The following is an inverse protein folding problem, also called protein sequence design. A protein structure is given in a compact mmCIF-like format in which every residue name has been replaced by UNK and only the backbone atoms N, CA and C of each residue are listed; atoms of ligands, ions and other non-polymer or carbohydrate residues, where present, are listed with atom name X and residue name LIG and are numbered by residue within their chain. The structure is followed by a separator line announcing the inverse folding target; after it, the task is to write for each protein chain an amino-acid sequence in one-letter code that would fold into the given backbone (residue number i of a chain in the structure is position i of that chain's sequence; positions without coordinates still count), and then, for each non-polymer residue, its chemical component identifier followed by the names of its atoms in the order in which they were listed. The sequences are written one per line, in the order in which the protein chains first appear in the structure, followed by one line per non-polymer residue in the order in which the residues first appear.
data_IF_544005132203
#
_entry.id   IF_544005132203
#
_cell.length_a   1.000
_cell.length_b   1.000
_cell.length_c   1.000
_cell.angle_alpha   90.00
_cell.angle_beta   90.00
_cell.angle_gamma   90.00
#
_symmetry.space_group_name_H-M   'P 1'
#
loop_
_entity.id
_entity.type
_entity.pdbx_description
1 polymer ?
#
# COMPACT_ATOMS: atom_id res chain seq x y z
N UNK A 1 19.03 -12.55 -14.66
CA UNK A 1 17.75 -11.58 -13.37
C UNK A 1 17.85 -10.46 -13.70
N UNK A 2 16.71 -9.83 -15.03
CA UNK A 2 16.49 -8.80 -15.18
C UNK A 2 16.17 -7.47 -14.18
N UNK A 3 16.73 -6.95 -13.68
CA UNK A 3 16.67 -5.44 -13.31
C UNK A 3 15.39 -4.76 -14.04
N UNK A 4 14.08 -4.71 -14.52
CA UNK A 4 13.63 -3.69 -14.92
C UNK A 4 13.95 -2.38 -14.33
N UNK A 5 14.49 -1.61 -14.92
CA UNK A 5 15.03 -0.17 -14.16
C UNK A 5 14.10 0.69 -14.82
N UNK A 6 13.22 1.13 -13.72
CA UNK A 6 11.87 1.77 -13.56
C UNK A 6 12.47 3.25 -14.41
N UNK A 7 13.07 3.49 -15.37
CA UNK A 7 13.84 4.47 -16.18
C UNK A 7 13.04 4.12 -17.49
N UNK A 8 12.62 3.13 -17.36
CA UNK A 8 11.61 3.18 -19.16
C UNK A 8 10.36 3.08 -18.44
N UNK A 9 9.35 3.26 -17.77
CA UNK A 9 8.49 3.50 -17.66
C UNK A 9 8.68 5.46 -16.83
N UNK A 10 8.70 6.25 -17.69
CA UNK A 10 8.30 7.49 -17.90
C UNK A 10 6.64 7.51 -17.67
N UNK A 11 6.35 7.53 -16.21
CA UNK A 11 4.98 7.94 -15.96
C UNK A 11 5.04 9.19 -16.15
N UNK A 12 4.85 9.51 -17.52
CA UNK A 12 4.74 11.55 -17.33
C UNK A 12 3.25 11.36 -16.78
N UNK A 13 2.85 11.66 -15.61
CA UNK A 13 1.78 12.20 -15.15
C UNK A 13 0.22 11.65 -15.62
N UNK A 14 0.55 10.37 -16.14
CA UNK A 14 -0.85 9.61 -16.59
C UNK A 14 -1.12 9.15 -15.83
N UNK A 15 -1.78 9.61 -14.91
CA UNK A 15 -2.80 8.42 -14.08
C UNK A 15 -3.19 7.47 -15.02
N UNK A 16 -3.25 6.13 -14.82
CA UNK A 16 -3.29 5.42 -15.36
C UNK A 16 -5.25 5.14 -15.46
N UNK A 17 -5.47 5.97 -16.48
CA UNK A 17 -7.11 6.07 -17.28
C UNK A 17 -8.05 4.46 -16.72
N UNK A 18 -9.13 5.23 -16.14
CA UNK A 18 -9.96 4.00 -15.30
C UNK A 18 -9.91 2.65 -16.14
N UNK A 19 -10.52 3.34 -18.02
CA UNK A 19 -10.49 2.73 -18.95
C UNK A 19 -9.38 1.40 -18.58
N UNK A 20 -8.11 2.01 -18.65
CA UNK A 20 -7.20 1.18 -19.15
C UNK A 20 -7.27 0.26 -17.89
N UNK A 21 -7.25 0.76 -16.63
CA UNK A 21 -7.76 -0.33 -15.15
C UNK A 21 -8.89 -1.39 -15.28
N UNK A 22 -9.84 -0.66 -15.95
CA UNK A 22 -11.03 -1.62 -16.54
C UNK A 22 -10.55 -2.18 -17.49
N UNK A 23 -9.72 -2.09 -18.47
CA UNK A 23 -9.43 -3.18 -19.40
C UNK A 23 -8.68 -4.51 -18.99
N UNK A 24 -8.03 -4.34 -18.12
CA UNK A 24 -7.42 -5.34 -16.82
C UNK A 24 -8.06 -6.96 -16.56
N UNK A 25 -7.63 -7.65 -17.47
CA UNK A 25 -8.01 -8.71 -17.22
C UNK A 25 -7.44 -9.44 -15.65
N UNK A 26 -8.78 -9.93 -15.21
CA UNK A 26 -8.43 -10.37 -13.89
C UNK A 26 -7.42 -12.09 -14.18
N UNK A 27 -6.80 -12.20 -12.79
CA UNK A 27 -5.71 -13.71 -13.48
C UNK A 27 -6.55 -14.68 -12.95
N UNK A 28 -6.60 -15.87 -13.56
CA UNK A 28 -7.14 -16.76 -13.49
C UNK A 28 -6.67 -17.22 -12.32
N UNK A 29 -7.18 -17.77 -10.94
CA UNK A 29 -6.79 -18.48 -10.11
C UNK A 29 -6.39 -20.02 -10.28
N UNK A 30 -7.43 -20.87 -11.42
CA UNK A 30 -7.16 -22.07 -11.68
C UNK A 30 -5.83 -22.45 -12.51
N UNK A 31 -5.12 -21.20 -12.75
CA UNK A 31 -3.54 -21.72 -13.45
C UNK A 31 -2.57 -21.20 -13.15
N UNK A 32 -1.42 -21.38 -13.43
CA UNK A 32 0.05 -21.13 -12.85
C UNK A 32 -0.11 -19.35 -13.26
N UNK A 33 -0.47 -18.73 -12.03
CA UNK A 33 -0.14 -17.19 -11.96
C UNK A 33 1.26 -16.70 -12.30
N UNK A 34 2.36 -17.91 -12.01
CA UNK A 34 3.22 -17.09 -12.82
C UNK A 34 4.12 -17.21 -14.06
N UNK A 35 3.57 -18.36 -14.83
CA UNK A 35 2.85 -18.09 -16.33
C UNK A 35 2.24 -16.79 -16.80
N UNK A 36 0.90 -16.62 -16.11
CA UNK A 36 -0.06 -15.58 -16.35
C UNK A 36 0.96 -14.08 -16.34
N UNK A 37 1.96 -13.98 -15.24
CA UNK A 37 2.71 -13.11 -15.02
C UNK A 37 3.66 -12.44 -15.76
N UNK A 38 4.46 -13.85 -16.17
CA UNK A 38 5.12 -13.75 -17.76
C UNK A 38 4.73 -12.95 -18.96
N UNK A 39 3.71 -13.71 -19.25
CA UNK A 39 2.88 -13.43 -20.13
C UNK A 39 2.52 -12.00 -20.30
N UNK A 40 1.62 -11.40 -19.37
CA UNK A 40 0.94 -10.28 -19.22
C UNK A 40 1.48 -9.33 -18.65
N UNK A 41 2.78 -9.52 -17.57
CA UNK A 41 3.29 -8.34 -17.42
C UNK A 41 2.63 -7.93 -15.74
N UNK A 42 1.49 -8.38 -15.77
CA UNK A 42 0.82 -8.41 -14.92
C UNK A 42 0.07 -9.18 -14.08
N UNK A 43 -0.22 -8.68 -12.58
CA UNK A 43 -1.06 -9.93 -12.10
C UNK A 43 -2.44 -8.71 -11.11
N UNK A 44 -3.81 -9.45 -11.75
CA UNK A 44 -4.91 -8.61 -11.22
C UNK A 44 -5.48 -9.73 -10.51
N UNK A 45 -5.76 -9.56 -9.08
CA UNK A 45 -5.86 -10.73 -7.71
C UNK A 45 -7.33 -9.45 -7.60
N UNK A 46 -7.94 -9.94 -7.03
CA UNK A 46 -9.36 -9.56 -6.53
C UNK A 46 -9.67 -10.44 -5.32
N UNK A 47 -10.04 -10.04 -4.13
CA UNK A 47 -10.60 -9.95 -2.80
C UNK A 47 -9.19 -11.24 -1.79
N UNK A 48 -8.09 -10.69 -2.45
CA UNK A 48 -6.87 -11.34 -1.59
C UNK A 48 -6.97 -11.61 -0.33
N UNK A 49 -7.75 -9.83 -0.18
CA UNK A 49 -7.33 -10.07 1.56
C UNK A 49 -9.24 -10.11 1.83
N UNK A 50 -9.25 -9.85 3.54
CA UNK A 50 -10.69 -10.06 4.20
C UNK A 50 -10.63 -8.92 4.46
N UNK A 51 -12.12 -7.98 4.12
CA UNK A 51 -12.53 -6.76 4.11
C UNK A 51 -12.02 -6.35 5.56
N UNK A 52 -12.39 -7.01 6.51
CA UNK A 52 -12.25 -6.89 7.93
C UNK A 52 -10.99 -6.42 8.08
N UNK A 53 -9.82 -7.09 7.91
CA UNK A 53 -8.80 -6.97 7.97
C UNK A 53 -8.15 -5.59 7.16
N UNK A 54 -8.50 -5.17 6.01
CA UNK A 54 -8.03 -4.29 5.50
C UNK A 54 -8.64 -2.62 6.04
N UNK A 55 -9.94 -3.16 6.92
CA UNK A 55 -10.46 -1.95 7.50
C UNK A 55 -9.86 -1.36 8.57
N UNK A 56 -9.31 -2.98 9.38
CA UNK A 56 -8.70 -2.83 10.75
C UNK A 56 -7.16 -1.99 10.20
N UNK A 57 -6.93 -1.86 9.33
CA UNK A 57 -5.15 -1.61 8.90
C UNK A 57 -5.96 -0.34 8.36
N UNK A 58 -6.68 0.24 7.84
CA UNK A 58 -7.36 1.41 7.51
C UNK A 58 -7.25 2.73 8.59
N UNK A 59 -8.35 1.99 9.32
CA UNK A 59 -8.93 2.85 10.95
C UNK A 59 -7.35 2.62 11.52
N UNK A 60 -6.43 1.78 11.69
CA UNK A 60 -5.23 2.03 12.42
C UNK A 60 -4.49 3.10 12.02
N UNK A 61 -4.10 2.95 10.78
CA UNK A 61 -4.04 4.05 10.16
C UNK A 61 -4.56 5.50 10.13
N UNK A 62 -5.56 5.84 10.03
CA UNK A 62 -6.37 7.34 10.23
C UNK A 62 -6.09 7.51 12.04
N UNK A 63 -6.32 6.40 13.04
CA UNK A 63 -6.40 6.95 13.85
C UNK A 63 -4.62 7.62 14.23
N UNK A 64 -3.59 7.07 13.70
CA UNK A 64 -2.06 7.99 13.94
C UNK A 64 -2.27 8.86 12.99
N UNK A 65 -2.80 8.99 12.11
CA UNK A 65 -2.88 10.56 11.16
C UNK A 65 -3.33 11.51 12.13
N UNK A 66 -5.01 11.61 12.44
CA UNK A 66 -5.63 12.20 13.43
C UNK A 66 -5.22 12.85 14.86
N UNK A 67 -3.80 11.88 15.31
CA UNK A 67 -2.79 12.25 16.57
C UNK A 67 -2.59 13.76 16.35
N UNK A 68 -2.06 13.43 14.93
CA UNK A 68 -1.14 14.74 14.01
C UNK A 68 -1.94 16.03 13.30
N UNK A 69 -3.19 15.97 13.73
CA UNK A 69 -4.43 17.00 13.60
C UNK A 69 -4.56 16.74 11.36
N UNK A 70 -4.16 15.61 10.93
CA UNK A 70 -4.31 14.98 9.39
C UNK A 70 -5.60 14.92 9.00
N UNK A 71 -6.33 14.13 9.96
CA UNK A 71 -7.77 14.22 9.50
C UNK A 71 -8.74 14.81 10.29
N UNK A 72 -9.58 14.76 9.68
CA UNK A 72 -10.96 15.81 10.32
C UNK A 72 -11.71 14.91 11.45
N UNK A 73 -12.59 15.02 11.96
CA UNK A 73 -13.69 14.38 12.88
C UNK A 73 -14.69 14.57 11.88
N UNK A 74 -15.51 12.99 11.75
CA UNK A 74 -15.38 11.70 12.44
C UNK A 74 -14.11 11.30 11.54
N UNK A 75 -12.96 10.50 12.29
CA UNK A 75 -12.13 9.87 11.46
C UNK A 75 -12.47 8.60 10.42
N UNK A 76 -13.79 8.23 10.52
CA UNK A 76 -14.47 7.20 9.73
C UNK A 76 -14.24 7.81 8.08
N UNK A 77 -14.54 9.17 8.00
CA UNK A 77 -14.80 9.93 6.88
C UNK A 77 -13.10 9.99 6.07
N UNK A 78 -12.26 9.36 6.48
CA UNK A 78 -10.83 9.77 6.14
C UNK A 78 -11.05 11.60 5.55
N UNK A 79 -11.54 12.50 5.72
CA UNK A 79 -11.43 13.74 5.10
C UNK A 79 -9.97 14.21 5.24
N UNK A 80 -8.90 14.82 5.15
CA UNK A 80 -8.11 15.46 4.86
C UNK A 80 -8.05 16.71 5.70
N UNK A 81 -7.58 17.00 6.75
CA UNK A 81 -7.58 18.51 7.00
C UNK A 81 -6.79 19.71 6.55
N UNK A 82 -5.95 18.78 5.69
CA UNK A 82 -4.74 20.14 5.06
C UNK A 82 -3.61 20.61 5.10
N UNK A 83 -3.68 20.18 6.80
CA UNK A 83 -2.64 20.77 7.72
C UNK A 83 -1.88 19.56 8.33
N UNK A 84 -1.32 19.86 9.08
CA UNK A 84 -0.21 18.45 10.05
C UNK A 84 0.57 19.37 11.20
N UNK A 85 0.41 18.79 12.65
CA UNK A 85 0.99 19.37 13.21
C UNK A 85 2.43 18.40 13.95
N UNK A 86 2.06 17.15 13.07
CA UNK A 86 3.58 16.28 13.06
C UNK A 86 4.95 16.84 13.75
N UNK A 87 5.39 18.26 13.19
CA UNK A 87 6.64 18.74 13.49
C UNK A 87 6.58 20.13 15.03
N UNK A 88 5.33 19.90 15.30
CA UNK A 88 4.72 20.20 16.31
C UNK A 88 5.20 19.05 17.74
N UNK A 89 4.55 17.88 17.04
CA UNK A 89 4.89 17.01 18.26
C UNK A 89 6.62 15.96 18.22
N UNK A 90 6.91 16.22 17.09
CA UNK A 90 8.17 15.32 16.48
C UNK A 90 8.64 16.54 15.65
N UNK A 91 9.48 17.30 16.62
CA UNK A 91 10.30 18.27 16.04
C UNK A 91 11.43 18.37 15.44
N UNK A 92 12.11 16.84 15.40
CA UNK A 92 13.51 16.82 14.86
C UNK A 92 13.53 15.10 14.29
N UNK A 93 13.75 15.13 13.14
CA UNK A 93 13.85 14.02 12.18
C UNK A 93 13.89 12.75 12.55
N UNK A 94 14.67 12.13 13.77
CA UNK A 94 14.76 11.72 14.45
C UNK A 94 13.17 10.86 15.27
N UNK A 95 12.90 11.73 15.88
CA UNK A 95 11.06 11.41 16.17
C UNK A 95 10.32 11.35 15.37
N UNK A 96 10.66 12.40 14.16
CA UNK A 96 9.24 11.97 13.24
C UNK A 96 9.38 10.38 12.59
N UNK A 97 10.76 10.03 12.11
CA UNK A 97 11.08 8.36 12.19
C UNK A 97 10.71 7.56 12.72
N UNK A 98 10.65 8.14 13.74
CA UNK A 98 10.29 7.26 14.97
C UNK A 98 8.50 7.30 15.00
N UNK A 99 7.93 8.12 14.35
CA UNK A 99 6.61 8.67 14.49
C UNK A 99 6.04 7.42 13.23
N UNK A 100 6.48 7.60 12.05
CA UNK A 100 6.56 6.55 10.63
C UNK A 100 6.52 5.12 10.85
N UNK A 101 7.85 5.21 11.71
CA UNK A 101 7.84 3.36 11.91
C UNK A 101 7.27 2.99 12.40
N UNK A 102 6.23 3.84 13.81
CA UNK A 102 5.56 3.61 14.61
C UNK A 102 4.13 3.23 13.86
N UNK A 103 3.59 3.95 12.85
CA UNK A 103 2.53 3.78 12.00
C UNK A 103 2.73 2.64 11.34
N UNK A 104 4.13 2.59 10.13
CA UNK A 104 4.22 1.27 9.60
C UNK A 104 4.09 0.13 10.49
N UNK A 105 4.57 -0.01 11.32
CA UNK A 105 4.23 -1.26 12.22
C UNK A 105 3.27 -1.81 12.87
N UNK A 106 2.21 -1.14 12.51
CA UNK A 106 0.68 -1.24 13.51
C UNK A 106 0.62 -2.76 12.80
N UNK A 107 0.10 -3.27 13.92
CA UNK A 107 -0.05 -4.49 14.09
C UNK A 107 -1.24 -5.07 12.95
N UNK A 108 -2.64 -4.08 12.99
CA UNK A 108 -3.48 -4.16 11.86
C UNK A 108 -2.78 -4.25 10.02
N UNK A 109 -2.08 -3.16 10.17
CA UNK A 109 -0.85 -2.83 8.63
C UNK A 109 -0.41 -3.80 8.26
N UNK A 110 0.17 -4.72 9.06
CA UNK A 110 1.23 -5.48 9.25
C UNK A 110 0.37 -6.99 8.97
N UNK A 111 -0.72 -7.27 9.98
CA UNK A 111 -1.36 -8.45 9.19
C UNK A 111 -1.84 -8.51 7.53
N UNK A 112 -2.15 -7.14 7.42
CA UNK A 112 -2.41 -7.15 5.76
C UNK A 112 -1.14 -7.34 4.91
N UNK A 113 -0.14 -6.81 4.82
CA UNK A 113 0.69 -6.61 4.30
C UNK A 113 1.62 -7.69 3.97
N UNK A 114 1.82 -8.79 5.76
CA UNK A 114 2.71 -9.42 5.64
C UNK A 114 1.93 -10.86 6.24
N UNK A 115 0.71 -10.78 6.12
CA UNK A 115 -0.12 -11.91 6.25
C UNK A 115 -0.39 -12.90 5.28
N UNK A 116 -0.87 -14.04 6.12
CA UNK A 116 -0.67 -15.45 4.87
C UNK A 116 -1.32 -15.01 3.61
N UNK A 117 -2.47 -14.32 3.92
CA UNK A 117 -2.96 -14.17 2.08
C UNK A 117 -2.16 -13.38 1.11
N UNK A 118 -1.32 -12.93 1.43
CA UNK A 118 0.06 -12.11 0.47
C UNK A 118 0.78 -12.86 0.64
N UNK A 119 1.04 -13.42 1.65
CA UNK A 119 2.38 -14.18 1.40
C UNK A 119 2.22 -15.46 0.89
N UNK A 120 1.00 -16.26 0.64
CA UNK A 120 0.62 -17.43 0.07
C UNK A 120 0.19 -16.94 -1.24
N UNK A 121 -0.07 -16.21 -1.99
CA UNK A 121 0.17 -15.55 -2.74
C UNK A 121 1.45 -15.18 -3.66
N UNK A 122 2.36 -15.06 -3.45
CA UNK A 122 3.36 -14.68 -3.48
C UNK A 122 4.40 -16.12 -3.72
N UNK A 123 4.21 -17.05 -2.94
CA UNK A 123 4.63 -18.37 -2.27
C UNK A 123 4.47 -19.18 -3.88
N UNK A 124 2.89 -19.01 -4.03
CA UNK A 124 2.34 -19.27 -5.77
C UNK A 124 3.35 -19.08 -6.78
N UNK A 125 3.74 -17.32 -6.37
CA UNK A 125 4.22 -17.06 -7.65
C UNK A 125 5.34 -17.23 -8.11
N UNK A 126 6.71 -17.32 -7.22
CA UNK A 126 7.69 -17.76 -7.08
C UNK A 126 7.83 -19.48 -6.81
N UNK A 127 6.44 -19.83 -6.76
CA UNK A 127 7.14 -21.63 -6.38
C UNK A 127 8.02 -21.91 -5.42
N UNK A 128 8.19 -21.25 -4.41
CA UNK A 128 8.59 -21.04 -2.76
C UNK A 128 7.95 -20.84 -1.81
N UNK A 129 8.58 -21.01 -0.57
CA UNK A 129 8.19 -20.14 0.61
C UNK A 129 8.68 -18.49 0.59
N UNK A 130 8.02 -17.90 0.01
CA UNK A 130 8.44 -16.07 0.59
C UNK A 130 9.03 -15.82 1.93
N UNK A 131 10.02 -14.90 2.06
CA UNK A 131 10.04 -13.93 3.46
C UNK A 131 9.87 -12.20 2.30
N UNK A 132 9.76 -11.79 4.01
CA UNK A 132 9.45 -10.24 3.46
C UNK A 132 10.51 -9.44 4.20
N UNK A 133 10.74 -8.27 3.70
CA UNK A 133 11.94 -7.44 4.46
C UNK A 133 10.68 -6.83 5.45
N UNK A 134 11.57 -6.29 6.79
CA UNK A 134 10.95 -5.97 8.23
C UNK A 134 10.54 -4.07 7.71
N UNK A 135 10.95 -3.50 6.83
CA UNK A 135 10.81 -2.63 6.30
C UNK A 135 9.85 -2.48 5.84
N UNK A 136 8.59 -1.61 6.22
CA UNK A 136 7.46 -1.16 5.57
C UNK A 136 7.29 0.24 5.11
N UNK A 137 7.47 0.80 3.95
CA UNK A 137 6.76 1.98 3.31
C UNK A 137 5.87 2.66 3.58
N UNK A 138 5.24 3.64 4.12
CA UNK A 138 3.72 3.99 3.99
C UNK A 138 3.93 5.71 3.82
N UNK A 139 3.07 5.98 2.54
CA UNK A 139 3.04 7.28 2.29
C UNK A 139 1.08 7.58 2.28
N UNK A 140 0.96 8.31 2.61
CA UNK A 140 -0.75 9.21 3.02
C UNK A 140 -0.51 10.45 2.06
N UNK A 141 -1.46 10.19 1.11
CA UNK A 141 -1.39 11.25 0.13
C UNK A 141 -3.10 11.84 0.01
N UNK A 142 -2.80 12.88 -0.05
CA UNK A 142 -4.01 13.80 0.16
C UNK A 142 -4.97 14.27 -1.50
N UNK A 143 -5.81 13.95 -1.71
CA UNK A 143 -6.74 13.82 -3.06
C UNK A 143 -6.29 15.29 -3.88
N UNK A 144 -6.13 15.16 -4.99
CA UNK A 144 -5.70 16.25 -5.93
C UNK A 144 -4.39 17.05 -5.22
N UNK A 145 -3.90 16.61 -4.26
CA UNK A 145 -2.06 17.22 -4.64
C UNK A 145 -1.07 16.23 -4.98
N UNK A 146 -0.15 16.71 -5.83
CA UNK A 146 0.61 16.02 -6.16
C UNK A 146 1.43 15.65 -4.71
N UNK A 147 2.19 14.06 -5.44
CA UNK A 147 3.33 13.77 -4.48
C UNK A 147 4.26 14.38 -4.19
N UNK A 148 5.05 14.83 -3.62
CA UNK A 148 6.17 14.92 -3.63
C UNK A 148 7.69 13.97 -3.83
#
# INVERSE_FOLDING_TARGET
MHLLTIDKFTIKDEVIPAERLAAMVEADRTKDLSAQLRDNGYLLLRSVYRPSDVQAARNEILQRLAEVGEVAEPISDAISTGTSERRLHYPNTKELGAFWKSVSEGSALRRVINGPEITGVMAEIFGEKVTHFSFAWLRAMQAGKASP
#
